data_IF_820795523914
#
_entry.id   IF_820795523914
#
_cell.length_a   1.000
_cell.length_b   1.000
_cell.length_c   1.000
_cell.angle_alpha   90.00
_cell.angle_beta   90.00
_cell.angle_gamma   90.00
#
_symmetry.space_group_name_H-M   'P 1'
#
loop_
_entity.id
_entity.type
_entity.pdbx_description
1 polymer ?
#
# COMPACT_ATOMS: atom_id res chain seq x y z
N UNK A 1 7.67 12.82 16.46
CA UNK A 1 7.72 14.25 16.12
C UNK A 1 7.57 14.93 15.49
N UNK A 2 7.50 16.11 15.44
CA UNK A 2 6.45 16.62 13.76
C UNK A 2 7.18 16.91 12.98
N UNK A 3 8.68 16.74 12.63
CA UNK A 3 9.33 16.10 11.31
C UNK A 3 9.06 14.69 10.67
N UNK A 4 8.77 13.94 11.79
CA UNK A 4 8.59 12.46 11.57
C UNK A 4 7.16 12.45 11.13
N UNK A 5 5.64 13.40 11.66
CA UNK A 5 4.70 13.17 11.34
C UNK A 5 4.85 13.83 9.67
N UNK A 6 5.25 14.96 9.35
CA UNK A 6 5.33 15.12 7.56
C UNK A 6 5.86 14.48 6.74
N UNK A 7 6.91 13.88 7.27
CA UNK A 7 7.46 12.80 6.30
C UNK A 7 6.57 12.25 6.13
N UNK A 8 6.15 11.23 6.82
CA UNK A 8 4.94 10.16 6.92
C UNK A 8 3.91 10.85 6.08
N UNK A 9 3.11 12.05 5.89
CA UNK A 9 2.35 12.44 5.40
C UNK A 9 2.55 12.73 3.76
N UNK A 10 3.88 12.77 3.31
CA UNK A 10 3.71 13.46 2.07
C UNK A 10 4.42 11.93 1.70
N UNK A 11 4.69 11.32 1.86
CA UNK A 11 4.56 9.28 2.00
C UNK A 11 3.79 9.21 1.57
N UNK A 12 2.32 9.31 2.31
CA UNK A 12 1.33 8.68 2.27
C UNK A 12 0.40 9.05 0.93
N UNK A 13 1.04 10.89 0.69
CA UNK A 13 0.20 11.50 -0.53
C UNK A 13 0.99 11.10 -1.91
N UNK A 14 2.24 10.97 -2.04
CA UNK A 14 3.23 10.02 -2.90
C UNK A 14 2.51 8.73 -3.14
N UNK A 15 1.88 7.94 -1.84
CA UNK A 15 1.67 6.50 -2.62
C UNK A 15 0.08 6.64 -2.78
N UNK A 16 -0.75 7.61 -2.48
CA UNK A 16 -1.96 7.88 -2.80
C UNK A 16 -2.09 8.60 -3.81
N UNK A 17 -0.87 9.15 -4.51
CA UNK A 17 -1.43 9.69 -6.29
C UNK A 17 -0.40 8.45 -7.28
N UNK A 18 0.34 7.86 -6.80
CA UNK A 18 0.08 6.34 -7.57
C UNK A 18 -0.57 5.83 -7.79
N UNK A 19 -1.54 5.05 -6.61
CA UNK A 19 -3.15 4.16 -6.81
C UNK A 19 -3.84 4.84 -7.20
N UNK A 20 -3.84 6.24 -7.17
CA UNK A 20 -5.06 7.29 -8.35
C UNK A 20 -4.65 6.81 -10.00
N UNK A 21 -3.00 7.18 -10.06
CA UNK A 21 -3.03 6.91 -11.36
C UNK A 21 -3.05 5.57 -12.23
N UNK A 22 -2.41 4.63 -10.93
CA UNK A 22 -2.60 3.18 -11.41
C UNK A 22 -4.04 2.48 -11.08
N UNK A 23 -5.05 3.45 -10.47
CA UNK A 23 -6.48 2.75 -10.95
C UNK A 23 -6.68 3.15 -12.02
N UNK A 24 -6.88 4.35 -13.24
CA UNK A 24 -6.60 4.83 -14.18
C UNK A 24 -6.28 3.97 -15.51
N UNK A 25 -4.97 2.97 -14.58
CA UNK A 25 -4.17 2.33 -15.82
C UNK A 25 -4.26 1.09 -15.70
N UNK A 26 -4.99 0.25 -14.80
CA UNK A 26 -5.22 -1.20 -14.54
C UNK A 26 -4.81 -2.02 -15.71
N UNK A 27 -4.90 -1.82 -16.62
CA UNK A 27 -4.53 -2.44 -18.05
C UNK A 27 -3.27 -2.95 -18.50
N UNK A 28 -2.33 -1.92 -17.83
CA UNK A 28 -1.08 -2.24 -17.96
C UNK A 28 -0.37 -2.63 -17.40
N UNK A 29 0.77 -3.66 -17.26
CA UNK A 29 0.86 -4.47 -16.37
C UNK A 29 1.87 -3.74 -15.43
N UNK A 30 2.82 -2.67 -16.28
CA UNK A 30 3.92 -2.02 -15.63
C UNK A 30 3.56 -1.25 -13.94
N UNK A 31 1.92 -0.81 -14.56
CA UNK A 31 1.65 0.13 -13.53
C UNK A 31 0.87 -0.74 -12.53
N UNK A 32 0.01 -1.56 -13.06
CA UNK A 32 -0.76 -2.85 -12.25
C UNK A 32 0.42 -3.35 -10.83
N UNK A 33 1.67 -3.59 -11.68
CA UNK A 33 2.87 -3.89 -10.78
C UNK A 33 3.57 -2.98 -9.91
N UNK A 34 3.27 -1.56 -10.28
CA UNK A 34 4.02 -0.73 -9.24
C UNK A 34 3.01 -0.43 -8.73
N UNK A 35 1.59 -0.20 -8.64
CA UNK A 35 0.66 -0.04 -7.71
C UNK A 35 0.36 -1.39 -6.38
N UNK A 36 0.45 -2.10 -7.12
CA UNK A 36 0.78 -3.21 -6.22
C UNK A 36 1.98 -3.37 -4.87
N UNK A 37 3.01 -2.96 -6.04
CA UNK A 37 4.27 -2.70 -5.26
C UNK A 37 4.31 -1.46 -3.87
N UNK A 38 3.76 -0.55 -4.11
CA UNK A 38 3.42 0.50 -3.23
C UNK A 38 2.24 -0.28 -2.09
N UNK A 39 1.22 -1.23 -2.21
CA UNK A 39 0.46 -1.71 -1.25
C UNK A 39 1.44 -2.60 -0.42
N UNK A 40 2.81 -3.14 -1.17
CA UNK A 40 3.37 -4.08 -0.77
C UNK A 40 3.91 -3.47 0.13
N UNK A 41 4.78 -2.36 -0.20
CA UNK A 41 6.27 -1.51 0.95
C UNK A 41 4.64 -1.03 2.19
N UNK A 42 3.37 -0.47 1.91
CA UNK A 42 3.13 0.03 3.08
C UNK A 42 2.72 -1.38 3.90
N UNK A 43 2.60 -2.50 3.51
CA UNK A 43 2.46 -3.85 4.22
C UNK A 43 3.57 -3.85 5.14
N UNK A 44 4.76 -3.80 4.28
CA UNK A 44 5.77 -4.57 4.83
C UNK A 44 6.45 -3.75 5.91
N UNK A 45 6.02 -1.99 6.03
CA UNK A 45 6.40 -1.20 6.47
C UNK A 45 5.87 -1.75 8.26
N UNK A 46 4.38 -1.14 8.06
CA UNK A 46 3.17 -1.58 8.78
C UNK A 46 3.49 -2.92 10.01
N UNK A 47 3.84 -3.91 9.33
CA UNK A 47 4.05 -5.44 9.37
C UNK A 47 5.59 -5.26 10.61
N UNK A 48 6.52 -4.81 9.98
CA UNK A 48 7.73 -4.56 10.58
C UNK A 48 8.00 -3.81 11.80
N UNK A 49 6.96 -2.97 12.38
CA UNK A 49 6.86 -1.78 13.23
C UNK A 49 5.79 -3.03 14.09
N UNK A 50 5.14 -3.50 14.11
CA UNK A 50 4.59 -4.78 14.56
C UNK A 50 4.79 -5.71 15.21
N UNK A 51 5.66 -6.66 14.20
CA UNK A 51 6.46 -7.84 14.46
C UNK A 51 7.82 -7.48 14.62
N UNK A 52 8.59 -6.61 14.49
CA UNK A 52 9.83 -6.58 14.76
C UNK A 52 10.04 -5.31 15.75
N UNK A 53 9.70 -4.66 15.31
CA UNK A 53 9.81 -3.14 16.30
C UNK A 53 9.15 -3.01 17.44
N UNK A 54 8.16 -3.83 17.58
CA UNK A 54 7.34 -3.82 18.64
C UNK A 54 6.76 -2.25 19.42
N UNK A 55 7.03 -1.45 18.52
CA UNK A 55 6.86 0.41 18.89
C UNK A 55 5.17 0.69 18.37
N UNK A 56 4.65 -0.45 17.88
CA UNK A 56 3.21 0.02 17.19
C UNK A 56 2.41 -0.62 18.66
N UNK A 57 1.69 0.38 18.83
CA UNK A 57 0.63 0.27 20.00
C UNK A 57 -0.56 -0.52 19.11
N UNK A 58 -1.55 -1.17 18.94
CA UNK A 58 -2.99 -1.73 18.42
C UNK A 58 -3.75 -0.89 18.67
N UNK A 59 -4.42 0.43 18.03
CA UNK A 59 -5.02 1.21 18.12
C UNK A 59 -5.86 1.60 16.75
N UNK A 60 -6.87 1.83 17.05
CA UNK A 60 -7.72 2.20 15.56
C UNK A 60 -6.63 2.81 14.19
N UNK A 61 -6.08 3.88 14.87
CA UNK A 61 -5.36 4.58 13.59
C UNK A 61 -3.68 3.65 12.75
N UNK A 62 -3.66 2.94 13.59
CA UNK A 62 -2.33 1.64 13.53
C UNK A 62 -3.29 0.51 12.89
N UNK A 63 -4.41 0.13 12.93
CA UNK A 63 -5.22 -0.79 12.44
C UNK A 63 -5.93 -0.65 10.96
N UNK A 64 -6.00 0.51 10.91
CA UNK A 64 -6.66 0.59 9.14
C UNK A 64 -5.69 0.30 8.28
N UNK A 65 -4.26 1.51 8.45
CA UNK A 65 -3.63 1.24 7.27
C UNK A 65 -3.59 -0.74 6.92
N UNK A 66 -2.98 -1.48 8.16
CA UNK A 66 -2.91 -2.63 8.49
C UNK A 66 -4.06 -3.58 7.48
N UNK A 67 -5.09 -2.89 7.48
CA UNK A 67 -6.52 -4.08 7.34
C UNK A 67 -6.41 -3.65 5.37
N UNK A 68 -6.22 -2.00 5.13
CA UNK A 68 -6.60 -1.29 3.76
C UNK A 68 -5.37 -2.12 3.07
N UNK A 69 -4.00 -2.01 3.68
CA UNK A 69 -2.77 -2.29 2.89
C UNK A 69 -3.08 -4.12 2.43
N UNK A 70 -3.49 -4.87 3.78
CA UNK A 70 -3.22 -6.49 3.35
C UNK A 70 -4.60 -6.54 2.46
N UNK A 71 -5.97 -5.94 2.72
CA UNK A 71 -7.31 -6.32 1.50
C UNK A 71 -6.64 -6.35 0.11
N UNK A 72 -6.12 -4.51 -0.11
CA UNK A 72 -5.91 -4.48 -1.08
C UNK A 72 -5.12 -5.01 -1.52
N UNK A 73 -3.84 -5.87 -0.82
CA UNK A 73 -3.10 -6.73 -1.89
C UNK A 73 -3.41 -8.13 -1.84
N UNK A 74 -4.38 -8.39 -1.16
CA UNK A 74 -5.35 -9.92 -1.49
C UNK A 74 -5.81 -9.87 -2.85
N UNK A 75 -6.38 -8.37 -2.61
CA UNK A 75 -7.42 -8.08 -4.14
C UNK A 75 -6.52 -8.45 -5.18
N UNK A 76 -5.49 -7.45 -5.00
CA UNK A 76 -4.95 -7.11 -6.29
C UNK A 76 -3.98 -8.64 -6.64
N UNK A 77 -3.61 -9.33 -5.89
CA UNK A 77 -2.98 -10.28 -6.42
C UNK A 77 -3.84 -11.41 -7.02
N UNK A 78 -5.37 -11.84 -6.27
CA UNK A 78 -6.49 -12.46 -6.58
C UNK A 78 -6.76 -11.79 -8.11
N UNK A 79 -6.68 -10.71 -8.11
CA UNK A 79 -7.70 -10.14 -9.68
C UNK A 79 -6.58 -10.04 -10.91
N UNK A 80 -5.32 -10.18 -10.88
CA UNK A 80 -4.24 -10.01 -11.40
C UNK A 80 -4.40 -10.15 -13.11
N UNK A 81 -4.88 -11.69 -13.27
CA UNK A 81 -5.37 -12.19 -14.43
C UNK A 81 -6.87 -11.60 -15.11
N UNK A 82 -7.43 -10.67 -14.50
CA UNK A 82 -8.39 -10.05 -14.91
C UNK A 82 -8.22 -8.42 -15.29
N UNK A 83 -7.48 -7.98 -14.41
CA UNK A 83 -7.04 -6.75 -14.55
C UNK A 83 -6.12 -6.51 -15.82
N UNK A 84 -4.56 -7.41 -15.77
CA UNK A 84 -3.38 -7.44 -17.22
C UNK A 84 -3.72 -8.64 -17.65
N UNK A 85 -4.47 -8.05 -19.16
CA UNK A 85 -4.57 -9.02 -20.30
C UNK A 85 -3.34 -9.15 -20.40
N UNK A 86 -2.69 -10.25 -20.63
CA UNK A 86 -1.83 -10.93 -21.54
C UNK A 86 -2.08 -11.11 -23.14
N UNK A 87 -1.10 -9.72 -23.55
CA UNK A 87 -1.10 -9.64 -25.28
C UNK A 87 -1.07 -10.94 -25.74
#
# INVERSE_FOLDING_TARGET
TGLSGRTFGVWTLLSSVIRLYGAYNLHLAPMYNITLCTFGIAWVHFMSEFVVFRTAKITGPFLAPCIVATSSLIWMVSQYGYYVKKY
#
